data_IF_733635910755
#
_entry.id   IF_733635910755
#
_cell.length_a   1.000
_cell.length_b   1.000
_cell.length_c   1.000
_cell.angle_alpha   90.00
_cell.angle_beta   90.00
_cell.angle_gamma   90.00
#
_symmetry.space_group_name_H-M   'P 1'
#
loop_
_entity.id
_entity.type
_entity.pdbx_description
1 polymer ?
#
# COMPACT_ATOMS: atom_id res chain seq x y z
N UNK A 1 -10.98 13.90 7.83
CA UNK A 1 -10.33 12.40 8.51
C UNK A 1 -10.80 12.04 9.37
N UNK A 2 -11.70 12.66 10.36
CA UNK A 2 -12.20 11.96 10.75
C UNK A 2 -13.85 11.50 10.70
N UNK A 3 -14.21 11.87 9.51
CA UNK A 3 -15.70 10.61 9.04
C UNK A 3 -14.73 9.87 8.55
N UNK A 4 -13.92 9.71 8.13
CA UNK A 4 -12.76 8.23 7.54
C UNK A 4 -12.94 7.39 8.48
N UNK A 5 -12.38 8.19 9.80
CA UNK A 5 -12.01 7.17 10.52
C UNK A 5 -13.63 6.54 11.41
N UNK A 6 -14.62 7.34 11.52
CA UNK A 6 -15.91 6.54 11.97
C UNK A 6 -16.49 5.89 11.07
N UNK A 7 -16.12 6.21 9.33
CA UNK A 7 -16.81 5.67 8.49
C UNK A 7 -16.11 3.84 8.55
N UNK A 8 -14.63 3.92 9.04
CA UNK A 8 -13.58 2.63 9.23
C UNK A 8 -14.43 1.80 10.23
N UNK A 9 -14.42 2.55 11.30
CA UNK A 9 -15.13 2.16 12.79
C UNK A 9 -16.05 1.06 12.72
N UNK A 10 -17.19 2.05 12.01
CA UNK A 10 -18.39 1.17 11.49
C UNK A 10 -18.29 0.50 10.03
N UNK A 11 -17.10 0.34 9.76
CA UNK A 11 -17.31 -0.69 8.36
C UNK A 11 -18.14 -0.15 7.32
N UNK A 12 -18.76 1.14 7.01
CA UNK A 12 -19.25 1.53 6.54
C UNK A 12 -18.34 1.68 4.94
N UNK A 13 -19.54 1.21 4.01
CA UNK A 13 -18.92 1.30 2.31
C UNK A 13 -19.10 2.59 1.83
N UNK A 14 -19.20 3.33 1.09
CA UNK A 14 -17.28 2.94 0.76
C UNK A 14 -16.01 3.50 1.72
N UNK A 15 -16.54 4.24 2.80
CA UNK A 15 -15.38 4.57 3.56
C UNK A 15 -14.48 3.84 3.77
N UNK A 16 -15.13 2.58 4.05
CA UNK A 16 -13.88 1.85 4.92
C UNK A 16 -13.14 1.26 4.10
N UNK A 17 -13.34 0.80 2.47
CA UNK A 17 -12.60 0.48 1.45
C UNK A 17 -11.55 1.65 0.80
N UNK A 18 -12.41 2.49 0.91
CA UNK A 18 -11.91 4.15 0.32
C UNK A 18 -10.95 4.53 1.33
N UNK A 19 -10.34 4.04 2.95
CA UNK A 19 -9.84 4.80 3.90
C UNK A 19 -8.54 5.65 3.68
N UNK A 20 -7.75 4.50 2.68
CA UNK A 20 -6.65 5.35 2.84
C UNK A 20 -6.45 6.07 1.90
N UNK A 21 -6.71 6.58 0.73
CA UNK A 21 -6.59 6.99 -0.06
C UNK A 21 -7.49 8.85 1.05
N UNK A 22 -8.25 8.62 1.34
CA UNK A 22 -8.91 9.71 2.29
C UNK A 22 -8.07 10.47 3.06
N UNK A 23 -7.58 9.47 3.74
CA UNK A 23 -6.47 10.02 5.33
C UNK A 23 -5.32 10.82 4.62
N UNK A 24 -4.85 10.07 3.50
CA UNK A 24 -3.50 10.90 2.92
C UNK A 24 -4.01 12.02 2.63
N UNK A 25 -5.36 12.37 1.61
CA UNK A 25 -5.51 13.45 1.09
C UNK A 25 -5.59 14.51 2.22
N UNK A 26 -6.25 14.17 3.71
CA UNK A 26 -6.31 14.78 4.33
C UNK A 26 -4.78 15.61 5.07
N UNK A 27 -4.16 14.38 5.19
CA UNK A 27 -2.98 14.49 5.95
C UNK A 27 -1.85 15.67 5.11
N UNK A 28 -1.98 15.63 3.60
CA UNK A 28 -1.03 16.50 2.97
C UNK A 28 -2.11 17.99 3.39
N UNK A 29 -3.24 18.23 3.09
CA UNK A 29 -3.68 19.65 3.29
C UNK A 29 -3.56 20.12 4.70
N UNK A 30 -3.57 19.20 5.59
CA UNK A 30 -2.84 19.81 7.20
C UNK A 30 -1.68 19.73 7.36
N UNK A 31 -0.66 19.15 6.65
CA UNK A 31 0.45 18.95 7.15
C UNK A 31 0.95 20.51 5.97
N UNK A 32 0.34 20.74 5.16
CA UNK A 32 0.53 21.27 4.29
C UNK A 32 -0.29 23.33 4.57
N UNK A 33 -1.14 23.02 5.05
CA UNK A 33 -2.17 24.39 6.14
C UNK A 33 -0.92 24.68 7.48
N UNK A 34 -0.42 23.17 8.13
CA UNK A 34 1.29 23.68 9.39
C UNK A 34 2.22 24.54 8.29
N UNK A 35 2.67 23.95 7.13
CA UNK A 35 3.62 24.91 6.38
C UNK A 35 3.26 26.12 6.25
N UNK A 36 2.30 26.02 5.70
CA UNK A 36 1.70 27.77 5.66
C UNK A 36 1.78 29.02 6.91
N UNK A 37 1.33 28.35 8.21
CA UNK A 37 1.55 29.00 8.97
C UNK A 37 2.57 28.94 9.50
N UNK A 38 3.76 28.47 8.95
CA UNK A 38 5.11 28.64 9.31
C UNK A 38 5.73 29.53 8.66
N UNK A 39 5.04 30.15 7.78
CA UNK A 39 5.64 30.92 6.70
C UNK A 39 6.48 30.46 5.35
N UNK A 40 6.32 29.33 5.31
CA UNK A 40 6.30 28.44 4.04
C UNK A 40 5.71 28.26 3.00
N UNK A 41 6.32 28.30 1.96
CA UNK A 41 5.75 27.94 0.71
C UNK A 41 5.09 26.83 1.01
N UNK A 42 3.97 26.60 1.10
CA UNK A 42 3.29 25.12 0.74
C UNK A 42 3.15 24.57 -0.46
N UNK A 43 3.28 22.91 -0.66
CA UNK A 43 2.64 22.30 -1.73
C UNK A 43 1.63 22.80 -1.89
N UNK A 44 0.38 23.13 -1.68
CA UNK A 44 -0.92 23.20 -1.99
C UNK A 44 -0.30 24.84 -2.62
N UNK A 45 0.40 25.70 -2.23
CA UNK A 45 0.18 27.05 -2.51
C UNK A 45 -0.16 27.90 -3.87
N UNK A 46 0.18 26.73 -4.97
CA UNK A 46 -0.20 27.18 -6.04
C UNK A 46 -1.47 26.44 -6.48
N UNK A 47 -2.47 26.32 -5.41
CA UNK A 47 -4.04 25.66 -5.44
C UNK A 47 -3.58 24.04 -6.05
N UNK A 48 -4.68 23.99 -6.93
CA UNK A 48 -4.65 21.99 -7.43
C UNK A 48 -4.03 22.08 -8.26
N UNK A 49 -3.36 23.41 -8.75
CA UNK A 49 -2.12 23.13 -10.03
C UNK A 49 -0.79 22.86 -9.87
N UNK A 50 -0.99 23.47 -8.35
CA UNK A 50 0.53 22.94 -7.56
C UNK A 50 0.46 21.18 -6.77
N UNK A 51 -0.39 20.62 -7.06
CA UNK A 51 -0.35 19.26 -6.65
C UNK A 51 -0.44 18.38 -7.63
N UNK A 52 -1.36 18.83 -8.69
CA UNK A 52 -1.64 18.04 -9.95
C UNK A 52 0.01 17.42 -10.54
N UNK A 53 0.65 18.09 -10.48
CA UNK A 53 1.96 18.05 -11.18
C UNK A 53 2.82 16.68 -10.39
N UNK A 54 2.93 16.59 -8.91
CA UNK A 54 3.50 15.89 -8.17
C UNK A 54 2.64 15.19 -8.00
N UNK A 55 1.44 14.65 -7.85
CA UNK A 55 0.71 13.80 -8.06
C UNK A 55 0.42 12.55 -9.17
N UNK A 56 0.11 13.14 -10.23
CA UNK A 56 0.78 12.74 -11.40
C UNK A 56 2.18 11.82 -11.50
N UNK A 57 3.29 12.28 -11.11
CA UNK A 57 4.43 12.00 -11.35
C UNK A 57 4.61 10.94 -10.10
N UNK A 58 3.89 10.95 -8.98
CA UNK A 58 3.84 9.87 -7.96
C UNK A 58 2.92 8.61 -8.31
N UNK A 59 2.11 9.00 -9.47
CA UNK A 59 1.82 7.51 -9.34
C UNK A 59 2.74 6.94 -10.77
N UNK A 60 3.18 7.28 -11.21
CA UNK A 60 4.35 6.69 -12.42
C UNK A 60 5.16 6.17 -11.51
N UNK A 61 5.82 6.96 -10.04
CA UNK A 61 6.84 6.99 -9.76
C UNK A 61 6.63 5.63 -8.49
N UNK A 62 4.98 5.54 -8.06
CA UNK A 62 4.53 4.56 -7.61
C UNK A 62 4.89 3.22 -8.34
N UNK A 63 4.17 3.59 -9.51
CA UNK A 63 3.73 2.09 -10.56
C UNK A 63 5.33 1.46 -11.51
N UNK A 64 5.93 2.75 -11.34
CA UNK A 64 7.55 1.88 -11.18
C UNK A 64 8.34 1.19 -10.13
N UNK A 65 7.55 1.10 -9.42
CA UNK A 65 7.74 -0.37 -7.90
C UNK A 65 7.43 -1.17 -8.34
N UNK A 66 6.01 -0.96 -8.54
CA UNK A 66 4.87 -2.11 -8.72
C UNK A 66 5.26 -2.89 -10.03
N UNK A 67 6.15 -2.40 -11.09
CA UNK A 67 6.24 -2.86 -12.17
C UNK A 67 7.52 -4.07 -11.54
N UNK A 68 8.39 -3.41 -10.99
CA UNK A 68 9.02 -4.76 -10.21
C UNK A 68 8.47 -5.42 -9.17
N UNK A 69 7.48 -5.35 -8.50
CA UNK A 69 6.99 -5.83 -7.58
C UNK A 69 5.77 -7.39 -8.54
N UNK A 70 5.69 -7.08 -9.70
CA UNK A 70 4.97 -7.90 -10.21
C UNK A 70 6.02 -8.90 -10.76
N UNK A 71 7.29 -8.80 -10.83
CA UNK A 71 8.40 -9.93 -10.34
C UNK A 71 8.91 -10.51 -9.30
N UNK A 72 9.25 -9.52 -8.50
CA UNK A 72 9.54 -10.35 -6.40
C UNK A 72 8.55 -10.56 -5.96
N UNK A 73 7.08 -10.57 -6.03
CA UNK A 73 5.92 -10.46 -5.18
C UNK A 73 5.74 -10.30 -4.05
N UNK A 74 6.68 -8.79 -3.41
CA UNK A 74 6.32 -8.85 -2.15
C UNK A 74 5.58 -8.11 -1.38
N UNK A 75 4.49 -7.29 -2.53
CA UNK A 75 3.13 -7.49 -1.64
C UNK A 75 1.98 -7.45 -2.93
N UNK A 76 1.18 -8.23 -2.14
CA UNK A 76 -0.38 -7.83 -2.96
C UNK A 76 -2.22 -6.92 -2.01
N UNK A 77 -2.29 -6.61 -2.95
CA UNK A 77 -3.77 -5.73 -2.96
C UNK A 77 -5.26 -6.95 -2.34
N UNK A 78 -5.49 -6.56 -1.15
CA UNK A 78 -6.70 -7.11 -1.24
C UNK A 78 -8.06 -6.15 -0.70
N UNK A 79 -9.49 -6.62 -1.24
CA UNK A 79 -10.68 -6.12 -0.16
C UNK A 79 -10.59 -4.96 -1.23
N UNK A 80 -10.44 -5.14 -2.44
CA UNK A 80 -10.44 -3.45 -3.30
C UNK A 80 -11.86 -3.76 -3.64
N UNK A 81 -12.49 -2.34 -4.56
CA UNK A 81 -13.91 -2.50 -5.32
C UNK A 81 -13.53 -3.80 -6.54
N UNK A 82 -14.87 -4.30 -6.22
CA UNK A 82 -14.86 -5.51 -7.77
C UNK A 82 -15.01 -4.34 -9.31
N UNK A 83 -15.85 -3.38 -8.77
CA UNK A 83 -15.72 -2.62 -10.24
C UNK A 83 -14.24 -2.19 -10.98
N UNK A 84 -14.00 -2.40 -11.72
CA UNK A 84 -12.50 -2.50 -12.00
C UNK A 84 -12.18 -1.03 -12.47
N UNK A 85 -13.66 -0.10 -13.17
CA UNK A 85 -13.13 1.17 -12.84
C UNK A 85 -12.75 1.71 -12.02
N UNK A 86 -13.55 1.70 -10.41
CA UNK A 86 -13.72 2.16 -9.13
C UNK A 86 -12.40 1.73 -9.05
N UNK A 87 -11.75 0.34 -8.77
CA UNK A 87 -11.12 0.15 -8.31
C UNK A 87 -9.57 0.50 -9.11
N UNK A 88 -9.72 0.76 -9.92
CA UNK A 88 -8.43 1.61 -10.94
C UNK A 88 -7.88 3.07 -10.32
N UNK A 89 -9.46 3.76 -9.74
CA UNK A 89 -9.41 5.19 -9.64
C UNK A 89 -8.83 5.03 -7.86
N UNK A 90 -9.24 4.22 -7.27
CA UNK A 90 -8.97 4.04 -6.00
C UNK A 90 -7.07 3.97 -5.77
N UNK A 91 -7.01 2.98 -6.47
CA UNK A 91 -5.81 2.74 -6.92
C UNK A 91 -4.62 3.53 -6.88
N UNK A 92 -5.01 4.60 -8.04
CA UNK A 92 -4.40 5.62 -9.18
C UNK A 92 -4.53 7.08 -7.62
N UNK A 93 -5.25 7.17 -7.15
CA UNK A 93 -5.77 8.09 -5.88
C UNK A 93 -5.00 7.89 -4.66
N UNK A 94 -4.97 6.56 -4.36
CA UNK A 94 -4.01 6.23 -3.78
C UNK A 94 -2.73 6.85 -3.84
N UNK A 95 -1.91 6.72 -5.04
CA UNK A 95 -0.71 6.35 -5.11
C UNK A 95 -0.70 7.59 -6.05
N UNK A 96 -1.20 8.57 -6.33
CA UNK A 96 -0.94 9.97 -6.31
C UNK A 96 -0.89 10.80 -5.12
N UNK A 97 -0.36 10.61 -3.90
CA UNK A 97 -0.32 10.50 -2.27
C UNK A 97 1.26 10.84 -2.51
N UNK A 98 2.02 9.62 -2.82
CA UNK A 98 3.08 9.52 -2.18
C UNK A 98 4.52 10.54 -2.56
N UNK A 99 4.70 11.05 -3.52
CA UNK A 99 4.87 12.43 -3.44
C UNK A 99 5.06 13.43 -3.33
N UNK A 100 3.63 13.69 -2.89
CA UNK A 100 2.97 15.37 -2.45
C UNK A 100 3.10 15.12 -0.41
N UNK A 101 2.63 14.01 -0.17
CA UNK A 101 2.85 13.92 1.54
C UNK A 101 4.49 13.45 1.93
N UNK A 102 5.34 12.75 1.08
CA UNK A 102 6.65 13.05 1.41
C UNK A 102 7.41 14.83 1.48
N UNK A 103 6.73 15.81 0.08
CA UNK A 103 7.18 16.70 -0.12
C UNK A 103 7.05 17.80 1.24
N UNK A 104 5.65 17.06 1.27
CA UNK A 104 5.16 18.51 2.59
C UNK A 104 5.09 18.39 3.79
N UNK A 105 5.84 16.83 4.09
CA UNK A 105 6.29 16.67 5.38
C UNK A 105 7.66 17.23 5.40
N UNK A 106 8.42 16.83 4.14
CA UNK A 106 9.91 17.48 4.48
C UNK A 106 9.56 18.34 4.04
N UNK A 107 9.17 19.53 3.80
CA UNK A 107 8.71 21.00 3.75
C UNK A 107 8.74 21.76 5.74
N UNK A 108 7.54 20.82 5.77
CA UNK A 108 6.68 21.51 7.44
C UNK A 108 8.44 20.94 8.24
N UNK A 109 8.78 19.94 8.07
CA UNK A 109 10.18 19.38 8.84
C UNK A 109 11.24 20.84 8.83
N UNK A 110 11.65 21.20 7.11
CA UNK A 110 12.32 22.54 7.36
C UNK A 110 11.96 23.64 8.10
N UNK A 111 10.75 23.92 8.22
CA UNK A 111 10.16 24.99 8.74
C UNK A 111 10.08 24.91 10.42
N UNK A 112 10.39 23.75 11.39
CA UNK A 112 10.95 23.69 12.49
C UNK A 112 12.41 23.87 12.77
N UNK A 113 12.04 24.21 14.34
CA UNK A 113 13.45 24.34 15.22
C UNK A 113 13.69 22.61 15.38
N UNK A 114 13.28 22.02 14.95
CA UNK A 114 13.55 20.45 15.55
C UNK A 114 14.96 19.87 14.18
N UNK A 115 15.02 20.81 12.86
CA UNK A 115 16.04 20.34 12.04
C UNK A 115 16.82 21.99 12.26
N UNK A 116 17.83 22.48 13.30
CA UNK A 116 18.67 23.59 13.09
C UNK A 116 19.90 23.26 12.01
N UNK A 117 20.62 24.27 11.65
CA UNK A 117 21.44 23.91 10.84
C UNK A 117 22.51 23.22 11.10
N UNK A 118 22.54 21.91 10.87
CA UNK A 118 23.01 20.72 10.91
C UNK A 118 23.91 20.86 9.94
N UNK A 119 25.65 21.13 10.15
CA UNK A 119 26.73 21.33 9.22
C UNK A 119 27.42 20.45 9.44
N UNK A 120 28.24 19.80 8.11
CA UNK A 120 28.97 18.87 8.20
C UNK A 120 30.51 19.13 7.42
N UNK A 121 31.56 19.11 7.39
CA UNK A 121 32.98 19.12 6.51
C UNK A 121 32.30 18.95 5.36
N UNK A 122 32.60 19.99 4.35
CA UNK A 122 32.74 20.39 3.08
C UNK A 122 33.17 18.98 2.24
N UNK A 123 31.97 18.70 1.77
CA UNK A 123 33.38 17.39 0.80
C UNK A 123 32.70 17.33 -0.50
N UNK A 124 33.57 17.88 -1.71
CA UNK A 124 33.31 17.22 -3.13
C UNK A 124 32.86 15.75 -3.32
N UNK A 125 31.94 15.44 -3.72
CA UNK A 125 31.75 14.80 -4.33
C UNK A 125 32.51 14.06 -5.70
N UNK A 126 33.13 13.43 -5.65
CA UNK A 126 34.50 13.10 -6.93
C UNK A 126 33.45 11.88 -7.84
N UNK A 127 33.66 12.04 -8.94
CA UNK A 127 33.31 11.82 -10.21
C UNK A 127 33.08 9.93 -10.32
N UNK A 128 33.79 9.15 -9.64
CA UNK A 128 34.06 7.60 -9.43
C UNK A 128 33.06 7.97 -8.12
N UNK A 129 32.56 8.12 -7.12
CA UNK A 129 31.21 8.43 -6.31
C UNK A 129 30.18 8.08 -7.00
N UNK A 130 29.79 9.22 -7.98
CA UNK A 130 28.75 9.80 -8.62
C UNK A 130 27.99 8.33 -9.43
N UNK A 131 29.79 7.57 -10.02
CA UNK A 131 29.61 6.42 -11.04
C UNK A 131 28.95 5.26 -10.05
N UNK A 132 30.10 5.11 -8.96
CA UNK A 132 29.47 4.15 -8.21
C UNK A 132 28.44 3.81 -7.18
N UNK A 133 27.64 5.41 -7.17
CA UNK A 133 25.99 5.34 -6.81
C UNK A 133 25.64 4.71 -7.85
N UNK A 134 25.13 4.79 -8.94
CA UNK A 134 24.52 4.96 -10.28
C UNK A 134 24.78 3.17 -10.46
N UNK A 135 26.10 2.85 -10.21
CA UNK A 135 26.36 1.18 -10.59
C UNK A 135 25.56 0.88 -9.43
N UNK A 136 25.59 1.03 -8.40
CA UNK A 136 24.99 0.49 -7.25
C UNK A 136 23.11 0.91 -7.14
N UNK A 137 22.58 2.18 -8.07
CA UNK A 137 21.62 1.98 -8.32
C UNK A 137 20.81 0.99 -9.35
N UNK A 138 21.94 0.69 -10.52
CA UNK A 138 21.45 -0.09 -11.25
C UNK A 138 21.50 -1.81 -10.93
N UNK A 139 22.33 -1.76 -9.80
CA UNK A 139 22.46 -3.42 -9.13
C UNK A 139 21.38 -3.44 -7.98
N UNK A 140 20.62 -2.65 -7.85
CA UNK A 140 19.28 -2.31 -6.82
C UNK A 140 18.58 -2.49 -7.56
N UNK A 141 18.52 -2.33 -8.69
CA UNK A 141 17.15 -3.04 -9.62
C UNK A 141 17.93 -4.07 -10.66
N UNK A 142 18.36 -4.87 -10.77
CA UNK A 142 18.87 -5.93 -11.49
C UNK A 142 18.72 -6.95 -10.56
N UNK A 143 19.20 -6.95 -9.65
CA UNK A 143 19.34 -8.19 -8.41
C UNK A 143 18.22 -8.54 -8.15
N UNK A 144 17.16 -7.09 -7.72
CA UNK A 144 16.03 -8.12 -6.75
C UNK A 144 15.24 -9.18 -8.32
N UNK A 145 15.38 -8.58 -9.14
CA UNK A 145 14.89 -8.94 -10.94
C UNK A 145 15.39 -10.32 -10.67
N UNK A 146 16.76 -10.84 -10.82
CA UNK A 146 17.39 -11.79 -10.54
C UNK A 146 17.16 -12.73 -9.80
N UNK A 147 17.67 -12.12 -8.15
CA UNK A 147 17.28 -13.34 -7.11
C UNK A 147 16.42 -12.43 -6.40
N UNK A 148 14.84 -12.75 -6.60
CA UNK A 148 13.78 -11.94 -5.85
C UNK A 148 13.59 -12.36 -4.24
N UNK A 149 14.25 -13.40 -3.97
CA UNK A 149 13.89 -13.87 -2.75
C UNK A 149 15.04 -14.05 -2.05
N UNK A 150 16.27 -13.14 -2.25
CA UNK A 150 17.28 -12.76 -1.62
C UNK A 150 17.35 -11.36 -1.28
N UNK A 151 17.53 -10.72 -2.38
CA UNK A 151 17.45 -9.60 -3.26
C UNK A 151 16.46 -8.52 -3.03
N UNK A 152 15.07 -8.95 -2.38
CA UNK A 152 14.02 -8.26 -2.51
C UNK A 152 14.21 -6.80 -1.71
N UNK A 153 14.81 -6.28 -1.09
CA UNK A 153 14.84 -5.68 -0.23
C UNK A 153 15.82 -4.57 -0.67
N UNK A 154 16.49 -4.76 -2.19
CA UNK A 154 17.44 -3.58 -2.52
C UNK A 154 16.45 -3.11 -3.66
N UNK A 155 15.39 -3.31 -3.83
CA UNK A 155 14.40 -2.27 -4.47
C UNK A 155 14.32 -0.98 -3.94
N UNK A 156 14.26 -0.70 -3.00
CA UNK A 156 14.31 1.07 -2.47
C UNK A 156 15.48 2.04 -2.72
N UNK A 157 16.35 1.21 -2.84
CA UNK A 157 17.48 1.87 -3.79
C UNK A 157 17.63 2.48 -4.91
N UNK A 158 16.89 1.74 -5.56
CA UNK A 158 17.57 1.81 -7.21
C UNK A 158 17.19 3.14 -7.94
N UNK A 159 16.18 4.10 -7.65
CA UNK A 159 15.80 5.28 -8.31
C UNK A 159 16.48 6.56 -7.07
N UNK A 160 16.50 6.27 -6.00
CA UNK A 160 17.77 7.07 -5.52
C UNK A 160 18.93 7.12 -6.18
N UNK A 161 19.51 5.96 -5.97
CA UNK A 161 21.03 5.78 -6.70
C UNK A 161 21.29 6.01 -7.90
N UNK A 162 20.59 5.80 -8.55
CA UNK A 162 20.66 6.15 -10.17
C UNK A 162 20.11 7.78 -10.32
N UNK A 163 19.33 8.39 -9.86
CA UNK A 163 18.89 9.70 -10.70
C UNK A 163 19.61 10.84 -9.41
N UNK A 164 19.91 10.47 -8.88
CA UNK A 164 20.57 11.62 -7.45
C UNK A 164 21.57 12.26 -8.21
N UNK A 165 22.82 11.34 -8.77
CA UNK A 165 23.94 11.69 -9.34
C UNK A 165 23.81 12.22 -10.97
N UNK A 166 22.51 11.93 -11.48
CA UNK A 166 22.28 12.54 -12.64
C UNK A 166 21.89 14.13 -12.21
N UNK A 167 21.28 13.89 -11.07
CA UNK A 167 20.41 15.65 -10.56
C UNK A 167 21.83 16.63 -10.56
N UNK A 168 22.38 15.88 -9.40
CA UNK A 168 23.48 16.47 -9.33
C UNK A 168 24.68 16.82 -10.71
N UNK A 169 25.12 16.53 -11.05
CA UNK A 169 25.36 16.34 -12.75
C UNK A 169 24.57 17.48 -13.79
N UNK A 170 23.60 17.33 -13.58
CA UNK A 170 22.34 18.52 -14.60
C UNK A 170 21.85 19.77 -13.77
N UNK A 171 22.85 19.97 -12.48
CA UNK A 171 22.76 21.49 -11.84
C UNK A 171 20.97 21.82 -10.98
N UNK A 172 20.35 20.29 -10.60
CA UNK A 172 18.66 20.29 -10.58
C UNK A 172 19.35 19.82 -8.73
N UNK A 173 17.85 20.29 -8.14
CA UNK A 173 17.88 20.53 -6.84
C UNK A 173 18.31 18.41 -6.43
N UNK A 174 19.57 18.97 -5.17
CA UNK A 174 20.19 17.55 -5.32
C UNK A 174 21.17 17.12 -4.02
N UNK A 175 20.85 16.36 -2.96
CA UNK A 175 21.19 15.94 -1.49
C UNK A 175 23.07 16.38 -1.85
N UNK A 176 23.77 15.56 -2.49
CA UNK A 176 24.86 15.80 -3.25
C UNK A 176 25.40 16.99 -2.93
N UNK A 177 24.50 17.94 -3.77
CA UNK A 177 24.87 19.38 -4.09
C UNK A 177 24.74 20.47 -2.61
N UNK A 178 24.06 20.06 -1.38
CA UNK A 178 23.86 20.26 -0.22
C UNK A 178 25.38 19.94 0.79
N UNK A 179 25.62 18.48 0.48
CA UNK A 179 26.88 18.01 1.13
C UNK A 179 28.01 18.78 0.81
N UNK A 180 28.36 18.95 -0.61
CA UNK A 180 29.61 19.92 -1.18
C UNK A 180 29.77 21.20 -0.36
N UNK A 181 28.38 21.54 -0.22
CA UNK A 181 28.42 23.13 0.48
C UNK A 181 28.10 22.94 1.95
N UNK A 182 28.43 21.42 2.60
CA UNK A 182 28.36 21.19 3.97
C UNK A 182 27.36 21.24 4.51
N UNK A 183 25.96 21.14 3.53
CA UNK A 183 24.48 21.20 4.51
C UNK A 183 24.00 19.52 4.61
N UNK A 184 23.85 19.08 5.61
CA UNK A 184 22.93 17.93 5.76
C UNK A 184 21.42 17.54 6.13
N UNK A 185 20.96 19.14 6.12
CA UNK A 185 19.68 19.36 6.70
C UNK A 185 18.03 18.97 5.89
N UNK A 186 18.56 19.19 4.65
CA UNK A 186 17.66 18.08 3.74
C UNK A 186 17.46 17.04 4.22
N UNK A 187 18.92 16.37 4.05
CA UNK A 187 18.61 14.53 4.32
C UNK A 187 18.28 14.10 4.90
N UNK A 188 18.36 14.89 6.53
CA UNK A 188 17.73 14.42 7.26
C UNK A 188 16.27 14.61 7.70
N UNK A 189 15.83 15.91 6.90
CA UNK A 189 14.88 16.21 7.25
C UNK A 189 13.99 14.77 6.05
N UNK A 190 14.51 14.34 5.01
CA UNK A 190 13.96 13.56 3.95
C UNK A 190 13.65 12.11 4.93
N UNK A 191 15.39 11.70 5.79
CA UNK A 191 14.88 10.68 6.40
C UNK A 191 13.83 10.61 7.52
N UNK A 192 13.93 11.67 8.11
CA UNK A 192 12.89 11.86 9.61
C UNK A 192 11.13 11.48 8.75
N UNK A 193 11.31 12.62 7.47
CA UNK A 193 9.59 12.56 6.59
C UNK A 193 9.61 11.07 5.79
N UNK A 194 10.50 10.79 5.74
CA UNK A 194 10.13 9.02 5.52
C UNK A 194 10.18 7.93 6.73
N UNK A 195 10.27 8.17 7.72
CA UNK A 195 9.91 7.21 9.05
C UNK A 195 8.85 7.60 9.23
N UNK A 196 8.74 8.86 9.58
CA UNK A 196 7.17 9.53 9.87
C UNK A 196 5.87 9.24 9.09
N UNK A 197 6.25 9.29 7.82
CA UNK A 197 5.22 8.55 6.80
C UNK A 197 5.23 6.87 6.39
N UNK A 198 5.90 6.83 6.87
CA UNK A 198 6.19 4.95 6.91
C UNK A 198 5.49 4.53 8.26
N UNK A 199 5.19 5.07 9.26
CA UNK A 199 4.67 4.53 10.42
C UNK A 199 3.38 5.23 10.22
N UNK A 200 3.22 6.23 9.43
CA UNK A 200 1.64 6.05 9.25
C UNK A 200 1.10 5.35 8.33
N UNK A 201 1.56 5.09 7.13
CA UNK A 201 1.50 4.39 5.78
C UNK A 201 0.98 2.66 6.76
N UNK A 202 1.98 2.32 7.56
CA UNK A 202 1.54 0.66 7.87
C UNK A 202 0.48 1.08 8.70
N UNK A 203 0.55 2.34 9.66
CA UNK A 203 -0.62 2.39 10.78
C UNK A 203 -2.19 2.28 9.76
N UNK A 204 -2.10 3.34 8.88
CA UNK A 204 -3.43 3.56 7.93
C UNK A 204 -3.58 2.26 7.25
N UNK A 205 -3.03 1.71 6.12
CA UNK A 205 -2.71 0.04 5.77
C UNK A 205 -3.45 -0.67 6.57
N UNK A 206 -3.25 -0.91 7.79
CA UNK A 206 -3.17 -2.18 8.78
C UNK A 206 -5.30 -2.21 8.86
N UNK A 207 -5.71 -1.02 9.37
CA UNK A 207 -6.93 -1.02 9.41
C UNK A 207 -7.69 -0.83 7.89
N UNK A 208 -7.10 -0.62 7.03
CA UNK A 208 -7.90 -0.07 5.94
C UNK A 208 -8.94 -1.57 5.30
N UNK A 209 -9.52 -1.17 4.86
CA UNK A 209 -10.27 -2.25 4.26
C UNK A 209 -10.12 -2.91 2.66
N UNK A 210 -9.92 -1.55 1.72
CA UNK A 210 -8.86 -2.22 0.59
C UNK A 210 -7.33 -1.89 0.93
N UNK A 211 -6.51 -2.68 1.15
CA UNK A 211 -4.99 -2.94 1.24
C UNK A 211 -4.52 -3.60 0.58
N UNK A 212 -2.67 -3.61 1.21
CA UNK A 212 -1.87 -4.47 0.72
C UNK A 212 -1.42 -5.20 1.59
N UNK A 213 -0.78 -6.60 1.84
CA UNK A 213 -0.34 -7.22 2.68
C UNK A 213 1.08 -7.75 2.30
N UNK A 214 1.89 -8.05 3.18
CA UNK A 214 3.40 -8.16 2.69
C UNK A 214 3.22 -9.99 2.71
N UNK A 215 4.24 -10.28 1.86
CA UNK A 215 5.01 -11.97 1.55
C UNK A 215 6.14 -11.77 1.41
N UNK A 216 6.77 -10.88 2.73
CA UNK A 216 8.06 -10.47 2.84
C UNK A 216 9.07 -12.04 3.39
N UNK A 217 9.95 -13.01 2.68
CA UNK A 217 10.50 -13.87 3.02
C UNK A 217 11.26 -13.68 4.77
N UNK A 218 11.44 -14.95 5.55
CA UNK A 218 12.09 -15.10 6.69
C UNK A 218 11.59 -14.37 7.93
N UNK A 219 10.64 -13.71 7.55
CA UNK A 219 9.98 -13.26 8.87
C UNK A 219 8.92 -12.83 9.38
N UNK A 220 8.11 -14.16 9.58
CA UNK A 220 6.61 -14.28 9.49
C UNK A 220 5.83 -13.76 11.07
N UNK A 221 7.24 -13.56 11.95
CA UNK A 221 6.62 -13.89 13.40
C UNK A 221 7.16 -12.47 14.28
N UNK A 222 7.59 -11.75 13.41
CA UNK A 222 8.25 -10.25 13.95
C UNK A 222 7.87 -9.11 12.93
N UNK A 223 6.52 -8.70 13.05
CA UNK A 223 5.61 -7.73 12.51
C UNK A 223 5.37 -6.88 13.51
N UNK A 224 5.61 -5.36 12.94
CA UNK A 224 5.01 -4.19 13.27
C UNK A 224 4.02 -4.15 12.74
N UNK A 225 2.34 -4.05 12.58
CA UNK A 225 1.36 -4.18 11.85
C UNK A 225 1.76 -5.01 10.86
N UNK A 226 1.67 -4.92 9.48
CA UNK A 226 2.08 -5.96 8.49
C UNK A 226 3.61 -6.21 7.91
N UNK A 227 4.34 -5.41 8.56
CA UNK A 227 5.80 -5.08 8.09
C UNK A 227 6.43 -5.63 9.00
N UNK A 228 8.03 -6.43 8.93
CA UNK A 228 8.95 -6.23 9.65
C UNK A 228 9.58 -5.31 10.05
N UNK A 229 10.23 -4.60 11.59
CA UNK A 229 10.80 -3.21 12.19
C UNK A 229 12.07 -2.72 10.98
N UNK A 230 12.62 -3.81 10.18
CA UNK A 230 13.66 -3.91 9.81
C UNK A 230 13.15 -2.80 8.31
N UNK A 231 12.02 -3.76 7.70
CA UNK A 231 11.58 -3.17 6.82
C UNK A 231 11.25 -1.87 6.69
N UNK A 232 11.16 -1.05 7.52
CA UNK A 232 10.59 0.40 7.72
C UNK A 232 11.76 1.16 7.18
N UNK A 233 13.22 0.65 7.33
CA UNK A 233 14.50 1.30 6.62
C UNK A 233 13.99 1.32 5.40
N UNK A 234 12.95 0.97 4.42
CA UNK A 234 12.38 1.15 2.71
C UNK A 234 12.24 2.62 2.87
N UNK A 235 11.39 3.02 3.80
CA UNK A 235 10.42 4.36 3.67
C UNK A 235 11.51 5.68 3.79
N UNK A 236 12.90 5.72 4.19
CA UNK A 236 13.45 7.09 4.18
C UNK A 236 13.88 7.07 3.17
N UNK A 237 14.56 5.64 2.32
CA UNK A 237 15.15 5.53 0.95
C UNK A 237 14.22 5.91 0.44
N UNK A 238 12.69 5.69 -0.07
CA UNK A 238 11.30 5.85 -0.24
C UNK A 238 11.17 7.59 -0.15
N UNK A 239 11.78 8.58 0.80
CA UNK A 239 11.58 9.66 1.10
C UNK A 239 12.67 10.40 -0.01
N UNK A 240 14.34 9.51 -0.32
CA UNK A 240 14.91 9.89 -1.00
C UNK A 240 14.77 9.61 -2.58
N UNK A 241 14.29 8.83 -2.85
CA UNK A 241 13.34 8.33 -3.96
C UNK A 241 13.16 9.20 -4.42
N UNK A 242 11.75 9.62 -3.67
CA UNK A 242 10.66 10.51 -4.28
C UNK A 242 11.42 11.90 -4.50
N UNK A 243 12.16 12.26 -3.30
CA UNK A 243 12.54 13.80 -4.09
C UNK A 243 13.74 13.84 -5.42
N UNK A 244 14.36 13.09 -5.39
CA UNK A 244 15.47 12.71 -6.69
C UNK A 244 14.65 12.49 -8.32
N UNK A 245 13.07 11.58 -7.97
CA UNK A 245 12.40 11.45 -9.02
C UNK A 245 11.55 12.60 -9.47
N UNK A 246 11.35 13.69 -8.60
CA UNK A 246 10.21 14.65 -8.66
C UNK A 246 11.41 15.61 -9.11
N UNK A 247 12.40 15.86 -8.83
CA UNK A 247 13.58 16.93 -9.23
C UNK A 247 14.28 16.47 -10.41
N UNK A 248 14.41 15.16 -10.92
CA UNK A 248 14.68 15.09 -12.35
C UNK A 248 13.43 14.94 -13.36
N UNK A 249 12.07 14.38 -12.59
CA UNK A 249 10.93 15.06 -13.86
C UNK A 249 10.60 16.20 -14.08
N UNK A 250 10.53 17.10 -13.01
CA UNK A 250 10.34 18.49 -12.96
C UNK A 250 11.48 19.06 -13.96
N UNK A 251 12.83 18.78 -13.82
CA UNK A 251 13.88 18.81 -14.99
C UNK A 251 13.88 19.13 -16.32
N UNK A 252 13.17 17.28 -16.44
CA UNK A 252 13.22 17.24 -17.91
C UNK A 252 11.73 18.05 -18.18
N UNK A 253 11.27 17.99 -17.56
CA UNK A 253 9.57 18.80 -17.82
C UNK A 253 9.83 20.47 -18.18
N UNK A 254 10.61 20.92 -17.25
CA UNK A 254 11.39 22.96 -17.50
C UNK A 254 12.36 22.56 -18.91
N UNK A 255 12.86 21.69 -19.23
CA UNK A 255 13.77 21.86 -20.30
C UNK A 255 13.19 21.64 -21.60
N UNK A 256 12.19 20.42 -21.79
CA UNK A 256 11.26 19.93 -22.56
C UNK A 256 10.44 21.36 -23.22
N UNK A 257 10.35 21.03 -24.92
CA UNK A 257 9.57 21.92 -25.54
C UNK A 257 8.45 21.20 -25.57
N UNK A 258 6.96 21.93 -26.04
CA UNK A 258 5.85 21.32 -26.20
C UNK A 258 5.85 19.78 -26.25
N UNK A 259 6.41 19.21 -27.65
CA UNK A 259 6.88 17.94 -27.70
C UNK A 259 7.62 17.35 -26.80
N UNK A 260 8.53 17.72 -26.09
CA UNK A 260 8.83 16.48 -24.82
C UNK A 260 7.66 16.63 -24.02
N UNK A 261 7.52 17.49 -23.68
CA UNK A 261 5.85 17.33 -22.29
C UNK A 261 5.11 16.46 -22.58
N UNK A 262 4.45 16.29 -23.75
CA UNK A 262 3.51 15.94 -24.39
C UNK A 262 3.97 14.16 -24.56
N UNK A 263 5.28 14.54 -24.96
CA UNK A 263 6.20 12.74 -24.84
C UNK A 263 6.25 12.22 -23.66
N UNK A 264 6.74 13.30 -22.35
CA UNK A 264 6.52 12.50 -21.16
C UNK A 264 5.59 12.43 -20.42
N UNK A 265 4.61 13.58 -20.31
CA UNK A 265 2.79 13.22 -20.47
C UNK A 265 2.54 11.86 -20.81
N UNK A 266 2.05 11.67 -22.08
CA UNK A 266 1.49 10.36 -22.68
C UNK A 266 2.42 9.16 -22.21
N UNK A 267 4.11 8.98 -22.31
CA UNK A 267 4.62 8.07 -22.13
C UNK A 267 4.21 7.57 -20.11
N UNK A 268 4.08 8.47 -19.15
CA UNK A 268 3.72 8.48 -18.07
C UNK A 268 2.35 7.52 -17.96
N UNK A 269 1.46 8.13 -19.17
CA UNK A 269 -0.41 7.60 -19.27
C UNK A 269 -0.07 6.22 -19.63
N UNK A 270 0.12 5.82 -20.90
CA UNK A 270 0.41 4.48 -21.36
C UNK A 270 1.40 3.39 -20.06
N UNK A 271 2.64 3.69 -19.88
CA UNK A 271 3.34 3.05 -18.97
C UNK A 271 2.28 2.67 -17.71
N UNK A 272 1.35 3.90 -16.78
CA UNK A 272 0.60 3.39 -15.87
C UNK A 272 -0.19 2.47 -16.59
N UNK A 273 -1.20 2.66 -17.63
CA UNK A 273 -2.30 1.79 -18.23
C UNK A 273 -1.93 0.31 -17.90
N UNK A 274 -0.77 0.25 -18.55
CA UNK A 274 0.05 -0.83 -18.84
C UNK A 274 0.32 -1.85 -17.47
N UNK A 275 0.72 -1.39 -16.17
CA UNK A 275 1.08 -1.55 -15.30
C UNK A 275 -0.31 -2.19 -14.50
N UNK A 276 -0.56 -0.90 -14.75
CA UNK A 276 -2.53 -1.01 -13.61
C UNK A 276 -3.25 -2.51 -14.34
N UNK A 277 -2.83 -2.58 -15.69
CA UNK A 277 -3.57 -3.90 -16.52
C UNK A 277 -2.80 -5.15 -16.23
N UNK A 278 -1.59 -5.10 -16.05
CA UNK A 278 -0.74 -6.27 -15.20
C UNK A 278 -0.85 -6.89 -14.10
N UNK A 279 -1.38 -5.58 -12.97
CA UNK A 279 -1.62 -5.51 -11.54
C UNK A 279 -3.21 -6.17 -11.31
N UNK A 280 -3.97 -5.99 -12.41
CA UNK A 280 -5.38 -7.20 -12.55
C UNK A 280 -4.79 -8.74 -12.02
N UNK A 281 -3.76 -9.20 -12.44
CA UNK A 281 -3.61 -10.45 -12.90
C UNK A 281 -3.21 -11.33 -12.28
N UNK A 282 -1.83 -10.16 -11.53
CA UNK A 282 -0.72 -10.46 -10.73
C UNK A 282 -0.68 -9.96 -8.67
N UNK A 283 -0.68 -8.63 -8.88
CA UNK A 283 -0.39 -8.17 -7.62
C UNK A 283 -2.13 -7.94 -6.78
N UNK A 284 -3.21 -8.04 -7.57
CA UNK A 284 -4.69 -7.68 -6.97
C UNK A 284 -4.92 -8.97 -6.89
N UNK A 285 -5.22 -9.34 -5.72
CA UNK A 285 -5.35 -10.80 -5.39
C UNK A 285 -6.90 -11.24 -5.17
N UNK A 286 -7.53 -10.21 -4.42
CA UNK A 286 -9.38 -10.80 -4.09
C UNK A 286 -10.02 -9.34 -4.02
N UNK A 287 -10.79 -9.26 -4.58
CA UNK A 287 -12.07 -8.31 -4.36
C UNK A 287 -12.99 -8.35 -3.11
N UNK A 288 -13.45 -7.49 -2.81
CA UNK A 288 -14.28 -7.00 -1.46
C UNK A 288 -15.25 -8.03 -1.66
N UNK A 289 -15.46 -9.21 -0.90
CA UNK A 289 -16.94 -10.09 -0.93
C UNK A 289 -18.27 -9.16 -0.60
N UNK A 290 -19.35 -9.67 -1.37
CA UNK A 290 -20.23 -8.83 -1.25
C UNK A 290 -21.73 -9.99 -1.31
N UNK A 291 -22.81 -9.31 -0.21
CA UNK A 291 -23.75 -10.02 -0.13
C UNK A 291 -24.00 -11.41 -1.23
N UNK A 292 -24.38 -11.11 -2.11
CA UNK A 292 -24.68 -11.89 -3.24
C UNK A 292 -23.60 -13.15 -3.41
N UNK A 293 -22.09 -12.92 -3.05
CA UNK A 293 -21.22 -14.31 -3.04
C UNK A 293 -21.54 -14.94 -1.60
N UNK A 294 -22.34 -15.14 -0.79
CA UNK A 294 -22.77 -16.22 0.39
C UNK A 294 -23.36 -17.20 -0.23
N UNK A 295 -22.88 -17.89 -0.22
CA UNK A 295 -22.49 -19.44 -1.18
C UNK A 295 -23.68 -20.18 -0.35
N UNK A 296 -23.45 -20.14 0.68
CA UNK A 296 -24.48 -21.29 1.69
C UNK A 296 -25.95 -20.88 2.11
N UNK A 297 -25.78 -19.35 1.65
CA UNK A 297 -27.96 -19.24 1.62
C UNK A 297 -27.88 -19.15 -0.04
N UNK A 298 -29.23 -19.74 -0.32
CA UNK A 298 -30.55 -19.48 -0.76
C UNK A 298 -30.15 -18.21 -1.51
N UNK A 299 -30.43 -17.78 -2.80
CA UNK A 299 -30.42 -16.54 -3.36
C UNK A 299 -31.23 -15.68 -3.22
N UNK A 300 -32.54 -16.13 -2.73
CA UNK A 300 -33.38 -15.20 -1.77
C UNK A 300 -33.27 -14.58 -0.84
N UNK A 301 -33.05 -15.60 -0.09
CA UNK A 301 -32.24 -14.87 1.50
C UNK A 301 -30.95 -13.97 1.73
N UNK A 302 -30.16 -14.06 0.56
CA UNK A 302 -29.29 -13.21 0.08
C UNK A 302 -29.87 -11.65 -0.18
N UNK A 303 -30.84 -12.17 -0.92
CA UNK A 303 -31.73 -10.67 -1.63
C UNK A 303 -32.01 -9.61 0.00
N UNK A 304 -32.23 -10.68 0.92
CA UNK A 304 -33.14 -10.66 2.03
C UNK A 304 -32.13 -9.82 3.15
N UNK A 305 -30.94 -10.13 3.27
CA UNK A 305 -30.17 -9.94 4.31
C UNK A 305 -30.07 -8.55 4.27
N UNK A 306 -29.98 -7.30 3.74
CA UNK A 306 -30.24 -5.89 3.55
C UNK A 306 -31.36 -5.80 4.79
N UNK A 307 -32.53 -6.20 4.00
CA UNK A 307 -33.83 -5.72 4.53
C UNK A 307 -33.79 -6.87 6.49
N UNK A 308 -33.01 -7.78 6.42
CA UNK A 308 -32.99 -8.42 7.65
C UNK A 308 -31.77 -7.87 8.68
N UNK A 309 -31.25 -6.13 8.20
CA UNK A 309 -30.24 -5.82 8.91
C UNK A 309 -28.57 -5.64 8.53
N UNK A 310 -28.79 -7.08 7.77
CA UNK A 310 -27.54 -7.42 7.61
C UNK A 310 -26.78 -6.65 6.25
N UNK A 311 -26.19 -5.31 6.09
CA UNK A 311 -25.95 -4.61 4.93
C UNK A 311 -24.53 -4.97 4.34
N UNK A 312 -23.57 -6.02 4.72
CA UNK A 312 -22.67 -6.31 4.36
C UNK A 312 -21.78 -7.79 4.82
N UNK A 313 -20.79 -8.25 3.89
CA UNK A 313 -20.46 -9.85 4.52
C UNK A 313 -19.67 -9.63 6.00
N UNK A 314 -19.07 -8.35 6.24
CA UNK A 314 -18.33 -8.26 7.72
C UNK A 314 -19.54 -7.58 8.51
N UNK A 315 -20.37 -7.65 8.29
CA UNK A 315 -21.66 -7.46 9.11
C UNK A 315 -21.96 -8.81 9.38
N UNK A 316 -22.48 -9.69 8.46
CA UNK A 316 -22.84 -11.09 8.66
C UNK A 316 -21.20 -11.72 9.38
N UNK A 317 -20.38 -11.71 9.40
CA UNK A 317 -19.02 -12.57 9.85
C UNK A 317 -19.34 -11.64 11.67
N UNK A 318 -19.88 -10.47 11.56
CA UNK A 318 -19.90 -10.59 13.10
C UNK A 318 -21.16 -10.46 14.00
N UNK A 319 -22.32 -11.56 13.35
CA UNK A 319 -23.10 -11.28 14.00
C UNK A 319 -23.10 -12.41 15.45
N UNK A 320 -23.36 -12.40 16.31
CA UNK A 320 -23.17 -12.18 17.68
C UNK A 320 -24.39 -14.00 17.33
N UNK A 321 -23.60 -14.89 18.43
CA UNK A 321 -24.45 -16.38 18.32
C UNK A 321 -25.82 -16.37 18.89
N UNK A 322 -26.41 -15.29 19.91
CA UNK A 322 -27.35 -15.39 20.61
C UNK A 322 -28.06 -14.83 19.05
N UNK A 323 -28.09 -14.11 18.57
CA UNK A 323 -28.49 -13.09 17.15
C UNK A 323 -28.68 -14.37 16.01
N UNK A 324 -28.41 -15.09 15.77
CA UNK A 324 -28.71 -16.11 14.82
C UNK A 324 -29.84 -16.70 14.65
N UNK A 325 -30.48 -16.91 15.73
CA UNK A 325 -32.00 -17.38 15.81
C UNK A 325 -33.11 -16.60 15.00
N UNK A 326 -32.78 -14.96 15.52
CA UNK A 326 -33.27 -13.76 15.14
C UNK A 326 -33.34 -13.88 13.65
N UNK A 327 -31.69 -13.76 13.54
CA UNK A 327 -31.69 -13.61 11.53
C UNK A 327 -31.91 -14.90 11.48
N UNK A 328 -32.10 -16.17 11.81
CA UNK A 328 -32.61 -16.96 10.61
C UNK A 328 -34.36 -16.95 10.41
N UNK A 329 -35.41 -16.38 11.24
CA UNK A 329 -36.48 -16.21 11.40
C UNK A 329 -36.49 -15.20 10.58
N UNK A 330 -35.74 -13.79 10.92
CA UNK A 330 -36.40 -12.74 10.14
C UNK A 330 -36.07 -13.12 8.52
N UNK A 331 -35.17 -14.17 8.06
CA UNK A 331 -34.29 -14.86 6.27
C UNK A 331 -35.25 -16.00 5.70
N UNK A 332 -36.21 -16.33 7.15
CA UNK A 332 -36.79 -17.86 6.32
C UNK A 332 -35.41 -18.98 6.64
N UNK A 333 -35.03 -19.15 6.72
CA UNK A 333 -33.95 -20.36 6.21
C UNK A 333 -33.49 -20.77 7.92
N UNK A 334 -32.99 -22.36 7.53
CA UNK A 334 -32.74 -22.99 8.46
C UNK A 334 -31.31 -22.14 9.83
N UNK A 335 -31.40 -21.90 11.05
CA UNK A 335 -30.40 -21.66 11.60
C UNK A 335 -28.66 -22.08 11.65
N UNK A 336 -28.90 -23.46 10.77
CA UNK A 336 -27.84 -24.09 10.26
C UNK A 336 -26.76 -23.44 9.08
N UNK A 337 -28.07 -22.89 8.06
CA UNK A 337 -27.24 -22.42 6.48
C UNK A 337 -27.02 -20.69 7.30
N UNK A 338 -28.03 -20.33 8.02
CA UNK A 338 -27.23 -18.91 8.71
C UNK A 338 -25.62 -18.77 9.57
N UNK A 339 -25.72 -19.85 10.25
CA UNK A 339 -24.20 -20.17 10.80
C UNK A 339 -23.59 -20.61 9.96
N UNK A 340 -23.49 -21.42 8.83
CA UNK A 340 -22.46 -21.49 7.92
C UNK A 340 -22.48 -20.44 7.15
N UNK A 341 -23.28 -19.51 6.23
CA UNK A 341 -23.06 -18.22 6.22
C UNK A 341 -22.36 -17.28 7.49
N UNK A 342 -22.56 -17.10 8.17
CA UNK A 342 -21.12 -16.39 8.81
C UNK A 342 -20.13 -16.63 9.32
N UNK A 343 -20.12 -18.71 8.95
CA UNK A 343 -18.63 -18.97 9.12
C UNK A 343 -17.72 -18.73 7.83
N UNK A 344 -18.62 -18.78 6.79
CA UNK A 344 -18.09 -18.50 5.08
C UNK A 344 -18.23 -17.04 5.49
N UNK A 345 -19.25 -15.97 5.87
CA UNK A 345 -18.25 -14.87 5.50
C UNK A 345 -17.16 -14.53 6.64
N UNK A 346 -16.64 -14.96 8.10
CA UNK A 346 -15.59 -14.82 8.75
C UNK A 346 -14.22 -15.30 7.65
N UNK A 347 -14.61 -16.23 6.74
CA UNK A 347 -13.59 -16.95 6.26
C UNK A 347 -13.30 -16.16 5.45
N UNK A 348 -14.06 -15.61 4.29
CA UNK A 348 -13.88 -14.57 3.00
C UNK A 348 -13.56 -13.04 3.79
N UNK A 349 -13.96 -12.62 5.01
CA UNK A 349 -13.13 -11.35 5.11
C UNK A 349 -11.92 -12.00 5.92
N UNK A 350 -11.55 -13.21 6.27
CA UNK A 350 -10.14 -13.30 6.80
C UNK A 350 -9.02 -12.92 6.14
N UNK A 351 -8.31 -12.13 6.72
CA UNK A 351 -7.27 -11.89 5.89
C UNK A 351 -6.82 -10.93 4.54
N UNK A 352 -8.49 -10.80 4.51
CA UNK A 352 -8.71 -10.31 2.68
C UNK A 352 -8.69 -11.18 1.48
N UNK A 353 -8.80 -12.55 2.04
CA UNK A 353 -8.96 -14.07 1.17
C UNK A 353 -9.98 -13.74 -0.23
N UNK A 354 -11.23 -13.12 0.55
CA UNK A 354 -11.88 -12.89 -0.66
C UNK A 354 -13.35 -14.32 -0.90
N UNK A 355 -14.17 -14.03 -1.44
CA UNK A 355 -15.28 -15.04 -1.69
C UNK A 355 -14.81 -16.07 -2.51
N UNK A 356 -14.13 -16.09 -3.38
CA UNK A 356 -13.73 -17.15 -4.57
C UNK A 356 -12.74 -17.80 -3.62
N UNK A 357 -11.88 -17.41 -2.72
CA UNK A 357 -10.63 -18.61 -2.02
C UNK A 357 -11.78 -19.06 -0.35
N UNK A 358 -12.69 -18.54 -0.34
CA UNK A 358 -13.36 -18.84 0.83
C UNK A 358 -14.33 -19.93 0.31
N UNK A 359 -14.83 -20.23 -0.71
CA UNK A 359 -15.42 -20.84 -1.68
C UNK A 359 -14.36 -22.13 -1.97
N UNK A 360 -13.56 -22.34 -2.13
CA UNK A 360 -12.24 -23.33 -2.57
C UNK A 360 -11.67 -23.74 -1.11
N UNK A 361 -11.50 -23.40 -0.20
CA UNK A 361 -11.84 -23.77 1.51
C UNK A 361 -12.34 -24.60 1.53
N UNK A 362 -14.08 -24.21 1.34
CA UNK A 362 -15.14 -24.70 1.76
C UNK A 362 -15.37 -26.09 0.71
N UNK A 363 -15.02 -26.21 -0.05
CA UNK A 363 -14.86 -27.13 -1.36
C UNK A 363 -14.44 -28.37 -0.84
N UNK A 364 -13.17 -28.15 -0.55
CA UNK A 364 -11.83 -28.99 0.81
C UNK A 364 -11.97 -29.24 2.26
N UNK A 365 -13.41 -29.04 2.13
CA UNK A 365 -13.79 -29.20 3.92
C UNK A 365 -13.64 -28.18 5.23
N UNK A 366 -12.66 -27.22 4.59
CA UNK A 366 -12.71 -26.31 4.81
C UNK A 366 -13.57 -25.13 5.81
N UNK A 367 -14.15 -24.94 6.52
CA UNK A 367 -15.57 -24.77 6.61
C UNK A 367 -15.62 -23.11 7.84
N UNK A 368 -14.36 -23.61 8.37
CA UNK A 368 -14.05 -21.97 9.70
C UNK A 368 -13.01 -21.88 9.96
N UNK A 369 -12.51 -20.77 10.43
CA UNK A 369 -11.27 -20.40 10.47
C UNK A 369 -10.46 -20.61 11.58
N UNK A 370 -11.29 -21.42 12.16
CA UNK A 370 -10.63 -22.66 13.42
C UNK A 370 -9.93 -23.53 12.80
N UNK A 371 -10.48 -24.50 11.95
CA UNK A 371 -10.05 -25.32 10.74
C UNK A 371 -9.00 -25.28 10.08
N UNK A 372 -9.03 -23.29 10.22
CA UNK A 372 -7.53 -23.24 9.25
C UNK A 372 -6.64 -22.77 9.96
N UNK A 373 -6.90 -22.54 11.23
CA UNK A 373 -5.39 -22.57 12.30
C UNK A 373 -4.61 -23.99 12.33
N UNK A 374 -5.43 -24.63 11.81
CA UNK A 374 -5.07 -26.45 12.98
C UNK A 374 -3.64 -26.72 11.62
N UNK A 375 -4.03 -26.07 10.24
CA UNK A 375 -2.88 -26.56 9.21
C UNK A 375 -1.45 -25.37 9.00
N UNK A 376 -0.86 -26.60 8.45
CA UNK A 376 0.62 -26.15 7.64
C UNK A 376 0.05 -25.65 6.18
N UNK A 377 1.22 -24.57 5.81
CA UNK A 377 1.20 -24.15 4.23
C UNK A 377 0.91 -24.81 3.59
N UNK A 378 2.13 -26.57 3.69
CA UNK A 378 1.89 -27.16 2.59
C UNK A 378 0.79 -27.96 2.39
N UNK A 379 0.62 -28.69 3.87
CA UNK A 379 -0.87 -29.11 4.42
C UNK A 379 -2.08 -28.84 2.94
N UNK A 380 -2.45 -27.41 3.77
CA UNK A 380 -3.32 -26.90 2.86
C UNK A 380 -3.07 -26.88 1.55
N UNK A 381 -1.58 -26.00 0.92
CA UNK A 381 -1.71 -26.55 -0.72
C UNK A 381 -1.88 -27.80 -1.15
N UNK A 382 -1.70 -28.83 -0.66
CA UNK A 382 -1.55 -29.72 -1.20
C UNK A 382 -3.47 -30.18 -1.13
N UNK A 383 -4.58 -29.80 -0.37
CA UNK A 383 -5.53 -30.13 -0.22
C UNK A 383 -6.41 -29.24 -1.15
N UNK A 384 -5.96 -28.00 -1.31
CA UNK A 384 -6.13 -26.98 -2.53
C UNK A 384 -6.23 -27.69 -4.03
N UNK A 385 -4.94 -28.26 -3.86
CA UNK A 385 -4.26 -29.13 -5.26
C UNK A 385 -3.71 -27.95 -5.94
N UNK A 386 -3.99 -28.13 -7.55
CA UNK A 386 -4.03 -27.56 -8.86
C UNK A 386 -4.55 -26.03 -8.87
N UNK A 387 -3.78 -25.35 -8.50
CA UNK A 387 -4.11 -23.94 -8.39
C UNK A 387 -4.48 -22.89 -7.07
N UNK A 388 -3.73 -23.78 -6.09
CA UNK A 388 -3.38 -23.25 -4.92
C UNK A 388 -2.56 -22.00 -5.13
N UNK A 389 -3.35 -21.00 -3.92
CA UNK A 389 -2.17 -19.79 -3.64
C UNK A 389 -1.19 -20.23 -3.63
N UNK A 390 -0.02 -19.16 -3.42
CA UNK A 390 1.55 -19.17 -3.49
C UNK A 390 1.79 -19.54 -1.84
N UNK A 391 2.21 -20.57 -1.34
CA UNK A 391 2.54 -21.15 0.04
C UNK A 391 2.94 -19.44 1.16
N UNK A 392 3.44 -18.10 0.69
CA UNK A 392 3.55 -17.21 1.26
C UNK A 392 2.25 -16.48 1.61
N UNK A 393 0.86 -16.74 0.58
CA UNK A 393 0.04 -16.58 1.23
C UNK A 393 -1.03 -17.28 1.98
N UNK A 394 -1.00 -18.59 1.62
CA UNK A 394 -1.73 -19.06 2.21
C UNK A 394 -1.04 -19.54 4.23
N UNK A 395 0.14 -19.00 4.46
CA UNK A 395 0.74 -18.59 5.15
C UNK A 395 0.55 -17.54 6.38
N UNK A 396 -0.29 -16.11 5.58
CA UNK A 396 -0.59 -15.34 6.05
C UNK A 396 -2.01 -15.25 6.60
N UNK A 397 -2.80 -16.12 5.86
CA UNK A 397 -4.25 -16.81 5.99
C UNK A 397 -3.85 -17.98 7.11
N UNK A 398 -3.30 -18.81 7.27
CA UNK A 398 -3.01 -19.71 8.87
C UNK A 398 -2.54 -18.90 10.02
N UNK A 399 -1.54 -18.37 9.71
CA UNK A 399 -1.27 -17.52 10.74
C UNK A 399 -1.97 -16.07 11.42
N UNK A 400 -2.58 -15.86 10.62
CA UNK A 400 -3.85 -15.09 10.92
C UNK A 400 -4.96 -15.61 11.45
N UNK A 401 -5.23 -16.84 11.36
CA UNK A 401 -6.29 -17.51 12.20
C UNK A 401 -6.29 -18.56 13.32
N UNK A 402 -4.66 -18.23 13.49
CA UNK A 402 -3.72 -18.75 15.26
C UNK A 402 -3.82 -17.82 16.16
N UNK A 403 -4.02 -18.09 17.56
CA UNK A 403 -3.87 -17.27 18.60
C UNK A 403 -3.01 -16.56 18.43
N UNK A 404 -2.94 -15.60 18.86
CA UNK A 404 -2.03 -14.71 19.46
C UNK A 404 -0.97 -15.44 20.47
N UNK A 405 0.22 -15.02 20.95
CA UNK A 405 1.41 -15.79 21.86
C UNK A 405 0.67 -15.11 22.98
N UNK A 406 0.28 -13.33 22.98
CA UNK A 406 -0.15 -12.57 24.45
C UNK A 406 -1.45 -13.33 24.83
N UNK A 407 -2.31 -14.32 23.63
CA UNK A 407 -3.80 -15.28 24.25
C UNK A 407 -3.80 -15.87 24.78
N UNK A 408 -2.55 -16.73 25.11
CA UNK A 408 -2.63 -17.96 25.91
C UNK A 408 -2.25 -17.35 27.30
N UNK A 409 -3.47 -18.64 27.96
CA UNK A 409 -3.60 -17.97 29.48
C UNK A 409 -2.11 -18.18 30.40
#
# INVERSE_FOLDING_TARGET
MGIAHAGLAARWQPLATWFYPIVWWAYIVLVDGFARRRGGQGVLAGGWRGVAGPACMSVVFWLIHEAVNLRIANWYYVGVPESRPERWLGITLSFATVIPLLLATHQALLLTRLLGPCKVRRRGVPEWVRRAMQGAGVACLVLPLAFPRHAFWLLWGFVYLTLEPLNHRAGRPSLLADLEVGSVRRLLAALIAGLACGLLWEGWNFWAGGKWIYTVPGLPDWRWFEMPPLGFLGFPLLALAALAFHAAVTGWWRRGGRAGRLALAAGGVVFSVAVLGAMEHVTIDAVRPVLADVTPLAADARRSLPAAGVRSVDALARVADADLNALATRLNQPRASVGAARDWARLATHRGMGAANADRLWAVGIRDVAALAALSPEGLAWRLGSGAPEPRKLAVWINGARPRPVDRP
#
